data_IF_279244493697
#
_entry.id   IF_279244493697
#
_cell.length_a   1.000
_cell.length_b   1.000
_cell.length_c   1.000
_cell.angle_alpha   90.00
_cell.angle_beta   90.00
_cell.angle_gamma   90.00
#
_symmetry.space_group_name_H-M   'P 1'
#
loop_
_entity.id
_entity.type
_entity.pdbx_description
1 polymer ?
#
# COMPACT_ATOMS: atom_id res chain seq x y z
N UNK A 1 0.28 -18.12 -17.46
CA UNK A 1 1.19 -17.87 -16.39
C UNK A 1 0.43 -16.31 -15.97
N UNK A 2 0.89 -15.35 -16.40
CA UNK A 2 0.21 -14.47 -15.82
C UNK A 2 -1.48 -13.94 -15.58
N UNK A 3 -2.07 -14.66 -17.24
CA UNK A 3 -3.55 -15.05 -17.39
C UNK A 3 -4.05 -16.02 -16.15
N UNK A 4 -3.53 -16.93 -16.00
CA UNK A 4 -3.49 -18.05 -14.42
C UNK A 4 -3.96 -17.13 -13.10
N UNK A 5 -2.79 -16.37 -12.65
CA UNK A 5 -2.31 -15.76 -11.38
C UNK A 5 -3.85 -14.83 -11.42
N UNK A 6 -4.07 -13.73 -12.60
CA UNK A 6 -4.82 -13.02 -12.41
C UNK A 6 -6.73 -13.68 -12.34
N UNK A 7 -6.63 -14.82 -12.48
CA UNK A 7 -7.65 -15.88 -12.20
C UNK A 7 -7.85 -16.25 -10.83
N UNK A 8 -6.70 -16.46 -10.38
CA UNK A 8 -6.52 -16.81 -8.79
C UNK A 8 -7.11 -15.25 -8.28
N UNK A 9 -6.49 -14.30 -8.57
CA UNK A 9 -6.64 -12.85 -7.89
C UNK A 9 -8.02 -12.50 -7.87
N UNK A 10 -8.86 -13.13 -9.14
CA UNK A 10 -10.75 -13.16 -8.98
C UNK A 10 -10.79 -11.51 -9.51
N UNK A 11 -12.22 -11.09 -8.84
CA UNK A 11 -12.65 -9.73 -9.27
C UNK A 11 -12.20 -8.92 -9.16
N UNK A 12 -11.52 -7.59 -9.60
CA UNK A 12 -11.00 -6.49 -9.28
C UNK A 12 -12.35 -5.86 -9.47
N UNK A 13 -12.14 -4.39 -8.32
CA UNK A 13 -13.21 -3.35 -8.59
C UNK A 13 -12.64 -2.83 -9.35
N UNK A 14 -13.78 -1.69 -10.22
CA UNK A 14 -14.27 -1.02 -11.27
C UNK A 14 -13.31 0.29 -10.48
N UNK A 15 -11.96 1.26 -11.24
CA UNK A 15 -11.74 2.54 -11.58
C UNK A 15 -13.25 3.59 -11.32
N UNK A 16 -12.58 4.17 -10.22
CA UNK A 16 -13.42 5.41 -10.54
C UNK A 16 -12.81 6.99 -10.39
N UNK A 17 -13.07 7.77 -10.76
CA UNK A 17 -12.66 9.23 -10.43
C UNK A 17 -12.09 9.65 -9.06
N UNK A 18 -10.65 9.80 -9.71
CA UNK A 18 -9.78 9.82 -8.35
C UNK A 18 -10.36 10.73 -6.96
N UNK A 19 -10.97 12.15 -7.48
CA UNK A 19 -11.08 13.29 -7.05
C UNK A 19 -10.18 13.44 -5.51
N UNK A 20 -8.93 13.61 -5.87
CA UNK A 20 -7.85 13.89 -5.01
C UNK A 20 -8.32 15.25 -4.54
N UNK A 21 -7.72 15.18 -2.95
CA UNK A 21 -8.30 16.20 -1.80
C UNK A 21 -6.84 16.22 -1.15
N UNK A 22 -6.59 17.41 -0.74
CA UNK A 22 -5.51 17.61 -0.33
C UNK A 22 -6.02 18.06 1.23
N UNK A 23 -5.58 17.51 2.43
CA UNK A 23 -6.37 17.54 3.58
C UNK A 23 -5.43 18.45 4.58
N UNK A 24 -4.14 18.01 4.57
CA UNK A 24 -2.81 18.97 5.20
C UNK A 24 -1.85 19.50 4.42
N UNK A 25 -1.53 20.03 4.49
CA UNK A 25 0.02 20.39 4.21
C UNK A 25 1.08 20.79 5.23
N UNK A 26 2.28 20.83 5.43
CA UNK A 26 3.21 20.86 6.18
C UNK A 26 4.43 21.08 5.38
N UNK A 27 5.24 22.04 5.68
CA UNK A 27 6.42 22.68 4.79
C UNK A 27 7.64 22.23 6.28
N UNK A 28 8.65 21.52 5.73
CA UNK A 28 9.62 20.79 6.28
C UNK A 28 11.00 21.49 5.81
N UNK A 29 10.97 22.70 5.16
CA UNK A 29 12.04 23.06 4.60
C UNK A 29 13.04 22.39 3.39
N UNK A 30 13.23 21.09 3.53
CA UNK A 30 13.75 20.11 2.32
C UNK A 30 13.05 19.63 1.50
N UNK A 31 11.48 19.18 2.26
CA UNK A 31 10.34 18.95 1.45
C UNK A 31 8.95 19.31 1.74
N UNK A 32 8.18 19.33 1.07
CA UNK A 32 6.85 19.43 1.79
C UNK A 32 6.06 18.14 2.08
N UNK A 33 5.36 17.92 3.11
CA UNK A 33 4.63 16.85 3.07
C UNK A 33 2.87 17.08 2.74
N UNK A 34 2.46 16.39 2.17
CA UNK A 34 0.80 16.71 1.85
C UNK A 34 0.06 15.06 2.52
N UNK A 35 -0.84 15.23 3.20
CA UNK A 35 -1.98 14.01 3.55
C UNK A 35 -3.09 14.68 2.77
N UNK A 36 -3.21 13.72 1.41
CA UNK A 36 -4.18 13.48 0.41
C UNK A 36 -5.39 12.22 0.86
N UNK A 37 -6.49 12.59 0.49
CA UNK A 37 -7.50 11.92 0.22
C UNK A 37 -8.11 11.42 -1.03
N UNK A 38 -8.44 10.57 -1.42
CA UNK A 38 -8.37 10.34 -3.42
C UNK A 38 -9.58 9.02 -3.19
N UNK A 39 -10.37 8.66 -4.15
CA UNK A 39 -11.10 7.36 -4.53
C UNK A 39 -10.68 6.80 -4.84
N UNK A 40 -10.91 5.53 -4.16
CA UNK A 40 -9.74 3.87 -4.99
C UNK A 40 -11.34 3.11 -5.37
N UNK A 41 -12.51 3.40 -4.99
CA UNK A 41 -14.13 2.61 -5.41
C UNK A 41 -14.82 3.75 -5.16
N UNK A 42 -16.30 2.92 -5.80
CA UNK A 42 -17.70 3.87 -5.25
C UNK A 42 -17.62 3.83 -4.03
N UNK A 43 -17.29 4.86 -3.18
CA UNK A 43 -18.05 5.31 -1.81
C UNK A 43 -16.74 4.68 -0.92
N UNK A 44 -15.38 4.88 -1.78
CA UNK A 44 -14.01 4.39 -0.61
C UNK A 44 -13.39 5.33 -1.13
N UNK A 45 -12.65 5.92 0.40
CA UNK A 45 -11.41 6.58 -0.32
C UNK A 45 -9.65 5.81 0.52
N UNK A 46 -8.77 6.22 0.63
CA UNK A 46 -7.86 6.14 0.94
C UNK A 46 -7.16 7.56 1.29
N UNK A 47 -6.29 7.15 2.30
CA UNK A 47 -5.51 8.62 2.63
C UNK A 47 -4.51 8.10 2.72
N UNK A 48 -3.06 8.95 2.13
CA UNK A 48 -1.95 8.82 1.38
C UNK A 48 -1.45 10.32 2.03
N UNK A 49 0.40 9.60 2.40
CA UNK A 49 1.26 11.10 2.46
C UNK A 49 1.70 10.94 1.20
N UNK A 50 1.44 12.44 0.86
CA UNK A 50 2.81 12.48 -0.40
C UNK A 50 3.91 13.19 -0.01
N UNK A 51 5.17 12.97 -0.21
CA UNK A 51 6.22 13.60 -0.03
C UNK A 51 6.56 14.51 -0.96
N UNK A 52 7.28 15.70 -0.92
CA UNK A 52 7.84 16.50 -2.17
C UNK A 52 8.75 17.14 -2.28
N UNK A 53 10.21 16.65 -2.51
CA UNK A 53 11.31 17.36 -2.37
C UNK A 53 11.07 18.96 -2.93
N UNK A 54 12.11 20.08 -2.83
CA UNK A 54 11.76 21.15 -2.37
C UNK A 54 12.33 21.59 -4.42
N UNK A 55 13.56 20.92 -4.38
CA UNK A 55 14.23 21.15 -5.54
C UNK A 55 13.44 20.98 -6.67
N UNK A 56 12.97 22.07 -7.34
CA UNK A 56 12.38 21.95 -8.71
C UNK A 56 12.25 20.94 -9.76
N UNK A 57 11.87 21.02 -10.85
CA UNK A 57 11.47 20.11 -12.30
C UNK A 57 10.95 18.62 -11.67
N UNK A 58 10.60 18.06 -12.77
CA UNK A 58 10.36 16.68 -12.41
C UNK A 58 11.07 15.74 -11.99
N UNK A 59 10.64 14.97 -11.39
CA UNK A 59 11.31 13.39 -10.51
C UNK A 59 10.62 12.14 -10.27
N UNK A 60 11.61 11.01 -10.45
CA UNK A 60 10.72 10.12 -9.94
C UNK A 60 10.43 9.81 -8.91
N UNK A 61 9.33 8.74 -8.55
CA UNK A 61 8.72 8.64 -7.58
C UNK A 61 8.82 7.12 -7.31
N UNK A 62 8.23 6.81 -5.99
CA UNK A 62 8.29 6.23 -5.52
C UNK A 62 7.14 5.68 -4.32
N UNK A 63 6.56 4.39 -4.44
CA UNK A 63 5.10 4.13 -3.72
C UNK A 63 6.42 3.42 -2.61
N UNK A 64 5.78 4.22 -1.26
CA UNK A 64 6.31 3.39 -0.12
C UNK A 64 5.28 2.57 0.75
N UNK A 65 5.50 1.11 1.07
CA UNK A 65 4.49 0.10 1.53
C UNK A 65 4.45 0.08 2.87
N UNK A 66 4.03 0.58 3.90
CA UNK A 66 4.06 0.01 4.96
C UNK A 66 4.25 -1.72 5.42
N UNK A 67 4.36 -2.47 6.79
CA UNK A 67 4.54 -3.40 6.78
C UNK A 67 3.22 -3.56 7.64
N UNK A 68 2.76 -5.33 7.78
CA UNK A 68 1.55 -5.48 9.13
C UNK A 68 2.14 -5.51 10.70
N UNK A 69 3.38 -5.89 11.02
CA UNK A 69 3.81 -6.08 12.17
C UNK A 69 3.21 -6.06 13.11
N UNK A 70 1.99 -7.14 13.12
CA UNK A 70 0.85 -7.31 14.03
C UNK A 70 0.11 -6.15 14.70
N UNK A 71 0.28 -5.41 14.06
CA UNK A 71 0.08 -3.38 14.44
C UNK A 71 -0.89 -2.63 13.61
N UNK A 72 -2.39 -2.66 13.63
CA UNK A 72 -3.06 -2.01 12.62
C UNK A 72 -3.04 -0.72 12.91
N UNK A 73 -2.81 0.02 14.28
CA UNK A 73 -2.49 1.31 14.27
C UNK A 73 -1.65 1.98 13.53
N UNK A 74 -0.44 1.43 12.94
CA UNK A 74 0.25 1.85 12.08
C UNK A 74 0.03 1.64 10.65
N UNK A 75 0.25 2.65 9.76
CA UNK A 75 0.05 2.57 8.02
C UNK A 75 1.02 3.21 7.38
N UNK A 76 0.59 4.41 6.82
CA UNK A 76 1.21 5.63 6.30
C UNK A 76 2.31 6.04 6.91
N UNK A 77 1.68 6.49 8.40
CA UNK A 77 2.93 7.06 8.97
C UNK A 77 4.00 6.23 9.34
N UNK A 78 4.04 4.93 9.14
CA UNK A 78 5.45 4.28 9.68
C UNK A 78 6.49 5.05 8.84
N UNK A 79 6.17 5.14 7.58
CA UNK A 79 7.38 4.95 6.38
C UNK A 79 7.23 6.59 6.20
N UNK A 80 6.65 7.12 6.35
CA UNK A 80 6.80 8.92 6.44
C UNK A 80 7.94 9.39 7.72
N UNK A 81 7.92 8.34 8.92
CA UNK A 81 8.47 8.50 9.79
C UNK A 81 8.14 9.87 10.83
N UNK A 82 6.58 9.35 11.33
CA UNK A 82 5.39 9.81 12.38
C UNK A 82 5.64 8.76 13.66
N UNK A 83 6.00 7.50 13.55
CA UNK A 83 6.26 6.69 13.99
C UNK A 83 7.85 7.25 15.36
N UNK A 84 7.55 6.40 16.68
CA UNK A 84 9.20 6.23 17.11
C UNK A 84 9.79 5.58 16.65
N UNK A 85 10.04 4.52 16.12
CA UNK A 85 10.89 4.04 15.16
C UNK A 85 11.03 4.35 13.86
N UNK A 86 12.39 4.45 13.76
CA UNK A 86 12.14 5.22 12.28
C UNK A 86 13.05 4.57 11.39
N UNK A 87 13.37 3.12 12.04
CA UNK A 87 13.81 2.32 10.83
C UNK A 87 12.98 1.60 9.93
N UNK A 88 11.96 2.31 9.84
CA UNK A 88 11.11 1.58 8.47
C UNK A 88 10.61 3.11 7.91
N UNK A 89 11.18 4.13 8.57
CA UNK A 89 10.65 5.72 7.76
C UNK A 89 11.94 5.63 5.90
N UNK A 90 11.94 4.71 5.34
CA UNK A 90 12.42 4.92 4.21
C UNK A 90 11.51 5.88 3.77
N UNK A 91 10.73 6.28 3.10
CA UNK A 91 9.58 7.24 2.54
C UNK A 91 10.35 8.61 3.23
N UNK A 92 10.56 8.77 3.82
CA UNK A 92 11.38 9.88 4.52
C UNK A 92 12.77 9.69 4.12
N UNK A 93 13.59 8.84 3.95
CA UNK A 93 14.76 9.20 3.42
C UNK A 93 14.98 8.74 1.87
N UNK A 94 14.10 8.76 1.52
CA UNK A 94 14.23 8.81 -0.23
C UNK A 94 13.53 10.21 -0.63
N UNK A 95 12.76 10.84 0.14
CA UNK A 95 12.25 12.28 -0.24
C UNK A 95 13.42 13.31 -0.37
N UNK A 96 14.40 12.79 1.13
CA UNK A 96 15.62 13.60 1.16
C UNK A 96 16.84 13.55 0.20
N UNK A 97 16.45 12.52 -0.56
CA UNK A 97 17.27 11.91 -1.64
C UNK A 97 16.81 12.31 -3.17
N UNK A 98 15.50 13.37 -2.86
CA UNK A 98 15.15 13.99 -4.24
C UNK A 98 13.85 13.35 -4.91
N UNK A 99 13.57 11.86 -4.26
CA UNK A 99 12.33 11.09 -4.57
C UNK A 99 11.18 11.91 -4.25
N UNK A 100 10.07 11.84 -5.19
CA UNK A 100 8.68 11.65 -4.42
C UNK A 100 8.04 10.58 -4.18
N UNK A 101 7.27 10.73 -2.71
CA UNK A 101 7.05 9.64 -2.15
C UNK A 101 5.64 9.46 -2.03
N UNK A 102 5.07 8.51 -2.35
CA UNK A 102 3.49 8.69 -1.65
C UNK A 102 3.30 7.26 -0.93
N UNK A 103 2.66 7.28 -0.01
CA UNK A 103 2.57 6.23 1.11
C UNK A 103 1.05 6.09 1.57
N UNK A 104 0.05 5.48 1.19
CA UNK A 104 -1.08 5.31 1.00
C UNK A 104 -1.08 4.09 2.37
N UNK A 105 -2.43 3.90 3.10
CA UNK A 105 -2.86 2.82 4.22
C UNK A 105 -2.93 1.87 3.56
N UNK A 106 -2.54 0.47 3.56
CA UNK A 106 -3.86 -0.48 3.20
C UNK A 106 -5.25 -0.58 4.17
N UNK A 107 -5.78 -0.99 3.55
CA UNK A 107 -7.10 -1.81 3.87
C UNK A 107 -6.88 -2.60 5.44
N UNK A 108 -7.80 -2.10 6.09
CA UNK A 108 -7.26 -2.71 7.69
C UNK A 108 -6.36 -1.63 8.65
N UNK A 109 -5.52 -0.67 7.81
CA UNK A 109 -4.65 -0.02 8.38
C UNK A 109 -4.83 1.48 8.90
N UNK A 110 -4.61 2.25 10.01
CA UNK A 110 -4.40 3.20 10.40
C UNK A 110 -5.71 4.32 10.39
N UNK A 111 -5.32 4.86 9.22
CA UNK A 111 -6.76 5.38 8.92
C UNK A 111 -8.17 4.35 8.24
N UNK A 112 -8.13 3.22 7.93
CA UNK A 112 -8.63 2.26 6.94
C UNK A 112 -9.02 1.05 7.91
N UNK A 113 -8.62 1.29 9.44
CA UNK A 113 -9.40 0.30 10.42
C UNK A 113 -10.66 0.25 10.38
N UNK A 114 -11.59 -0.82 10.82
CA UNK A 114 -13.26 -1.37 11.07
C UNK A 114 -13.42 0.36 11.69
N UNK A 115 -14.68 0.47 12.23
CA UNK A 115 -15.66 0.94 13.07
C UNK A 115 -14.92 0.87 14.44
N UNK A 116 -15.61 1.54 15.51
CA UNK A 116 -14.85 2.02 16.78
C UNK A 116 -14.91 0.72 17.28
N UNK A 117 -16.28 -0.46 16.84
CA UNK A 117 -16.04 -1.49 17.95
C UNK A 117 -14.92 -2.47 17.57
N UNK A 118 -14.25 -2.48 16.33
CA UNK A 118 -13.17 -3.07 16.23
C UNK A 118 -11.86 -2.65 16.45
N UNK A 119 -11.68 -0.97 16.96
CA UNK A 119 -10.43 -0.51 17.14
C UNK A 119 -10.18 -0.63 19.05
N UNK A 120 -10.84 -1.47 19.89
CA UNK A 120 -11.07 -1.36 21.20
C UNK A 120 -9.49 -1.88 21.52
N UNK A 121 -9.08 -3.10 21.12
CA UNK A 121 -7.72 -3.84 20.97
C UNK A 121 -7.44 -4.74 20.17
N UNK A 122 -6.12 -5.38 20.10
CA UNK A 122 -5.43 -5.58 18.78
C UNK A 122 -6.39 -7.26 18.45
N UNK A 123 -7.48 -8.07 19.23
CA UNK A 123 -8.00 -8.71 18.71
C UNK A 123 -9.32 -8.50 17.96
N UNK A 124 -9.56 -7.60 18.32
CA UNK A 124 -10.61 -6.62 17.77
C UNK A 124 -10.35 -6.27 16.21
N UNK A 125 -8.67 -5.90 15.90
CA UNK A 125 -8.57 -5.63 15.18
C UNK A 125 -8.07 -6.21 14.21
N UNK A 126 -7.68 -7.70 14.31
CA UNK A 126 -7.39 -8.93 13.83
C UNK A 126 -8.65 -9.53 13.35
N UNK A 127 -9.70 -9.33 14.45
CA UNK A 127 -10.91 -9.68 13.47
C UNK A 127 -11.82 -8.78 12.51
N UNK A 128 -11.51 -7.74 12.68
CA UNK A 128 -11.92 -6.62 11.79
C UNK A 128 -10.84 -7.42 9.67
N UNK A 129 -9.74 -7.38 10.39
CA UNK A 129 -8.95 -8.30 9.06
C UNK A 129 -9.56 -9.48 8.38
N UNK A 130 -9.11 -10.28 9.72
CA UNK A 130 -10.23 -11.60 9.20
C UNK A 130 -11.61 -11.26 8.84
N UNK A 131 -12.85 -10.72 9.10
CA UNK A 131 -13.51 -10.46 8.54
C UNK A 131 -13.73 -9.87 6.89
N UNK A 132 -12.83 -8.85 6.84
CA UNK A 132 -12.90 -8.22 5.28
C UNK A 132 -11.94 -9.05 4.35
N UNK A 133 -10.99 -10.18 5.49
CA UNK A 133 -10.62 -11.26 4.36
C UNK A 133 -11.22 -12.30 3.59
N UNK A 134 -12.87 -12.85 4.34
CA UNK A 134 -13.57 -13.29 4.75
C UNK A 134 -14.73 -12.66 3.82
N UNK A 135 -14.98 -11.67 3.58
CA UNK A 135 -15.86 -10.54 2.94
C UNK A 135 -15.61 -10.87 1.34
N UNK A 136 -14.01 -10.35 1.27
CA UNK A 136 -13.23 -10.57 -0.58
C UNK A 136 -13.11 -11.87 -0.84
N UNK A 137 -13.42 -13.02 -0.11
CA UNK A 137 -13.30 -14.59 -0.85
C UNK A 137 -14.62 -14.77 -0.73
N UNK A 138 -15.82 -14.24 0.04
CA UNK A 138 -17.03 -14.78 -0.76
C UNK A 138 -17.97 -13.54 -1.45
N UNK A 139 -16.94 -12.53 -1.99
CA UNK A 139 -17.24 -11.72 -3.24
C UNK A 139 -16.28 -12.34 -4.29
N UNK A 140 -15.53 -13.36 -4.28
CA UNK A 140 -15.32 -14.16 -5.66
C UNK A 140 -13.77 -13.29 -5.84
N UNK A 141 -13.01 -13.25 -4.68
CA UNK A 141 -11.95 -11.95 -4.88
C UNK A 141 -11.10 -12.51 -3.53
N UNK A 142 -10.28 -11.82 -3.59
CA UNK A 142 -8.76 -11.97 -2.31
C UNK A 142 -8.47 -10.67 -1.94
N UNK A 143 -8.13 -10.18 -0.67
CA UNK A 143 -7.42 -9.43 -0.13
C UNK A 143 -6.40 -8.86 -0.62
N UNK A 144 -5.43 -9.70 -1.20
CA UNK A 144 -4.13 -9.28 -2.46
C UNK A 144 -5.12 -8.53 -3.57
N UNK A 145 -5.98 -8.65 -4.03
CA UNK A 145 -6.47 -7.94 -5.21
C UNK A 145 -6.88 -6.75 -4.88
N UNK A 146 -7.53 -6.44 -3.49
CA UNK A 146 -7.92 -5.16 -2.80
C UNK A 146 -6.53 -4.46 -2.68
N UNK A 147 -5.55 -5.03 -1.91
CA UNK A 147 -4.59 -4.16 -1.83
C UNK A 147 -3.70 -3.83 -3.63
N UNK A 148 -3.83 -4.70 -4.42
CA UNK A 148 -3.28 -4.76 -5.88
C UNK A 148 -4.23 -3.23 -6.50
N UNK A 149 -5.35 -3.45 -6.23
CA UNK A 149 -6.20 -2.31 -7.20
C UNK A 149 -5.94 -0.59 -6.13
N UNK A 150 -5.80 -1.00 -4.79
CA UNK A 150 -5.48 0.38 -4.14
C UNK A 150 -4.22 1.09 -4.34
N UNK A 151 -3.38 0.30 -4.50
CA UNK A 151 -1.54 0.32 -4.64
C UNK A 151 -1.24 0.97 -6.31
N UNK A 152 -2.41 0.17 -6.92
CA UNK A 152 -2.70 0.89 -8.63
C UNK A 152 -3.03 2.36 -8.45
N UNK A 153 -4.43 2.45 -8.05
CA UNK A 153 -5.25 3.68 -8.05
C UNK A 153 -3.61 4.88 -7.29
N UNK A 154 -3.06 4.59 -6.09
CA UNK A 154 -2.35 5.33 -5.66
C UNK A 154 -0.69 6.07 -6.84
N UNK A 155 -0.35 5.15 -7.62
CA UNK A 155 0.11 4.94 -9.11
C UNK A 155 -0.76 6.29 -9.90
N UNK A 156 -1.65 6.13 -10.07
CA UNK A 156 -2.75 7.20 -10.94
C UNK A 156 -2.57 8.51 -10.50
N UNK A 157 -3.05 8.43 -9.09
CA UNK A 157 -2.70 9.59 -8.22
C UNK A 157 -1.36 10.12 -8.44
N UNK A 158 -0.06 9.65 -8.28
CA UNK A 158 0.96 10.08 -8.29
C UNK A 158 1.28 10.71 -10.41
N UNK A 159 0.61 9.61 -11.05
CA UNK A 159 0.42 10.13 -12.66
C UNK A 159 -0.15 11.56 -12.63
N UNK A 160 -1.01 12.01 -11.99
CA UNK A 160 -1.64 13.26 -12.23
C UNK A 160 -1.09 14.36 -12.26
N UNK A 161 -0.35 14.24 -11.01
CA UNK A 161 0.98 15.40 -11.15
C UNK A 161 1.85 15.55 -12.16
N UNK A 162 2.22 16.74 -12.40
CA UNK A 162 3.14 17.45 -13.74
C UNK A 162 4.35 16.94 -13.55
N UNK A 163 4.68 17.51 -11.46
CA UNK A 163 5.86 17.23 -11.33
C UNK A 163 6.49 15.97 -11.06
N UNK A 164 5.76 14.99 -11.69
CA UNK A 164 6.05 13.25 -11.04
C UNK A 164 6.85 12.69 -12.88
N UNK A 165 7.87 12.08 -13.12
CA UNK A 165 8.39 11.42 -14.28
C UNK A 165 7.57 10.26 -14.24
N UNK A 166 6.29 10.41 -15.03
CA UNK A 166 5.53 8.70 -15.37
C UNK A 166 6.17 7.28 -15.56
N UNK A 167 7.87 7.72 -16.36
CA UNK A 167 8.27 6.75 -16.91
C UNK A 167 9.78 5.90 -15.67
N UNK A 168 9.83 6.80 -14.51
CA UNK A 168 10.85 6.66 -13.68
C UNK A 168 9.69 6.40 -12.45
N UNK A 169 9.20 5.24 -11.99
CA UNK A 169 8.32 4.90 -11.25
C UNK A 169 8.47 3.62 -10.60
N UNK A 170 8.93 3.87 -8.87
CA UNK A 170 9.74 2.25 -7.98
C UNK A 170 8.72 2.36 -6.87
N UNK A 171 8.60 1.13 -6.32
CA UNK A 171 7.85 0.58 -5.41
C UNK A 171 9.22 -0.10 -4.16
N UNK A 172 9.07 0.30 -3.32
CA UNK A 172 9.79 -0.06 -1.92
C UNK A 172 8.86 -0.87 -0.45
N UNK A 173 9.06 -1.98 -0.52
CA UNK A 173 8.46 -2.16 1.26
C UNK A 173 8.89 -3.32 2.06
N UNK A 174 8.44 -3.30 3.29
CA UNK A 174 9.05 -3.65 4.29
C UNK A 174 8.16 -5.05 4.76
N UNK A 175 8.47 -6.85 5.07
CA UNK A 175 7.36 -7.44 5.24
C UNK A 175 6.12 -7.46 4.67
N UNK A 176 5.21 -7.40 4.91
CA UNK A 176 3.73 -7.22 4.16
C UNK A 176 3.74 -6.26 2.77
N UNK A 177 4.44 -5.29 3.32
CA UNK A 177 4.80 -3.93 2.39
C UNK A 177 5.74 -4.47 1.41
N UNK A 178 6.55 -5.24 1.58
CA UNK A 178 7.40 -6.00 1.01
C UNK A 178 7.13 -6.55 -0.19
N UNK A 179 5.63 -8.09 0.26
CA UNK A 179 5.52 -8.57 -0.65
C UNK A 179 4.42 -7.82 -1.38
N UNK A 180 3.92 -6.53 -1.18
CA UNK A 180 2.87 -6.37 -1.43
C UNK A 180 3.61 -5.16 -2.71
N UNK A 181 5.22 -4.86 -2.53
CA UNK A 181 6.05 -4.17 -3.82
C UNK A 181 6.32 -5.51 -4.63
N UNK A 182 6.40 -6.74 -4.34
CA UNK A 182 6.63 -7.92 -5.56
C UNK A 182 5.26 -8.00 -6.41
N UNK A 183 4.21 -7.78 -5.70
CA UNK A 183 3.07 -8.03 -6.29
C UNK A 183 2.57 -6.48 -6.83
N UNK A 184 2.99 -5.88 -6.96
CA UNK A 184 2.65 -4.50 -7.51
C UNK A 184 3.40 -4.44 -8.35
N UNK A 185 4.59 -4.58 -8.71
CA UNK A 185 5.96 -4.71 -9.64
C UNK A 185 5.38 -5.49 -10.92
N UNK A 186 4.69 -6.57 -9.95
CA UNK A 186 4.06 -7.76 -11.59
C UNK A 186 2.88 -7.18 -12.08
N UNK A 187 2.04 -6.49 -11.75
CA UNK A 187 0.81 -6.42 -11.70
C UNK A 187 0.74 -5.17 -12.67
N UNK A 188 1.72 -4.13 -12.18
CA UNK A 188 1.38 -2.38 -12.88
C UNK A 188 2.71 -2.34 -13.51
N UNK A 189 2.93 -2.44 -14.88
CA UNK A 189 3.46 -1.78 -15.85
C UNK A 189 4.61 -0.70 -15.48
N UNK A 190 4.08 0.12 -14.90
CA UNK A 190 4.69 1.66 -15.01
C UNK A 190 6.04 1.39 -13.56
N UNK A 191 5.61 0.21 -12.82
CA UNK A 191 6.61 0.18 -12.12
C UNK A 191 7.99 -0.62 -12.74
N UNK A 192 9.19 0.21 -13.05
CA UNK A 192 10.54 0.13 -13.14
C UNK A 192 11.30 0.00 -12.26
N UNK A 193 11.55 -0.45 -10.97
CA UNK A 193 12.10 -0.62 -9.72
C UNK A 193 11.51 -0.75 -8.89
N UNK A 194 11.55 -2.08 -7.80
CA UNK A 194 11.13 -3.13 -7.15
C UNK A 194 11.84 -3.08 -6.02
N UNK A 195 12.02 -2.68 -4.14
CA UNK A 195 12.74 -3.09 -3.53
C UNK A 195 11.85 -3.76 -2.83
N UNK A 196 11.85 -5.08 -2.30
CA UNK A 196 11.34 -5.57 -1.38
C UNK A 196 12.46 -6.02 -0.44
N UNK A 197 11.64 -5.81 1.29
CA UNK A 197 12.56 -6.01 2.08
C UNK A 197 11.51 -7.08 3.17
N UNK A 198 12.13 -8.42 3.31
CA UNK A 198 11.70 -9.50 4.38
C UNK A 198 9.98 -9.55 3.19
N UNK A 199 9.75 -9.62 2.29
CA UNK A 199 8.57 -9.95 2.11
C UNK A 199 8.25 -10.82 1.06
N UNK A 200 9.01 -11.93 1.35
CA UNK A 200 9.36 -12.92 -0.42
C UNK A 200 9.42 -14.47 0.69
N UNK A 201 8.44 -15.37 0.58
CA UNK A 201 8.13 -16.34 0.83
C UNK A 201 7.60 -17.44 0.11
N UNK A 202 8.22 -18.74 -0.13
CA UNK A 202 7.14 -19.39 -0.87
C UNK A 202 6.30 -20.45 -0.19
N UNK A 203 4.83 -20.39 -0.96
CA UNK A 203 3.67 -20.61 -0.55
C UNK A 203 4.02 -22.27 0.32
N UNK A 204 4.65 -23.22 -0.83
CA UNK A 204 4.72 -24.25 -0.21
C UNK A 204 5.38 -24.51 1.01
N UNK A 205 6.29 -23.98 1.08
CA UNK A 205 7.20 -23.51 2.89
C UNK A 205 6.19 -23.40 3.83
N UNK A 206 5.53 -22.35 3.69
CA UNK A 206 4.59 -21.81 4.49
C UNK A 206 3.62 -23.11 4.75
N UNK A 207 2.88 -23.99 4.07
CA UNK A 207 2.24 -24.77 4.05
C UNK A 207 2.78 -25.89 4.83
N UNK A 208 3.84 -26.52 4.28
CA UNK A 208 4.56 -27.34 5.21
C UNK A 208 5.20 -27.32 6.24
N UNK A 209 5.33 -25.87 6.95
CA UNK A 209 5.51 -25.65 7.92
C UNK A 209 4.55 -24.96 8.72
N UNK A 210 3.59 -25.18 9.13
CA UNK A 210 2.52 -24.77 9.07
C UNK A 210 2.06 -23.19 9.33
N UNK A 211 3.07 -22.45 9.27
CA UNK A 211 3.29 -20.70 9.13
C UNK A 211 2.04 -20.30 8.97
N UNK A 212 1.41 -19.35 9.96
CA UNK A 212 0.25 -18.71 9.87
C UNK A 212 0.48 -16.99 9.44
N UNK A 213 0.59 -16.76 8.36
CA UNK A 213 0.98 -15.27 7.79
C UNK A 213 -0.20 -14.14 7.62
N UNK A 214 -0.05 -12.97 6.95
CA UNK A 214 -0.92 -12.03 7.00
C UNK A 214 -2.17 -12.79 5.78
N UNK A 215 -3.45 -11.76 6.00
CA UNK A 215 -4.51 -12.82 5.20
C UNK A 215 -4.11 -12.28 3.81
N UNK A 216 -3.39 -10.96 3.31
CA UNK A 216 -3.31 -11.28 1.56
C UNK A 216 -2.65 -12.05 1.23
N UNK A 217 -1.61 -13.01 1.99
CA UNK A 217 -1.06 -14.04 1.34
C UNK A 217 -2.44 -15.14 0.98
N UNK A 218 -3.01 -15.32 1.37
CA UNK A 218 -4.13 -16.71 1.16
C UNK A 218 -5.28 -16.12 -0.15
N UNK A 219 -4.56 -16.28 -1.38
CA UNK A 219 -5.18 -16.14 -2.55
C UNK A 219 -5.40 -17.86 -2.80
N UNK A 220 -7.24 -17.61 -3.36
CA UNK A 220 -7.70 -19.17 -3.69
C UNK A 220 -7.09 -19.48 -5.14
N UNK A 221 -6.61 -20.99 -5.22
CA UNK A 221 -6.18 -21.57 -6.34
C UNK A 221 -4.67 -21.09 -7.03
N UNK A 222 -3.79 -20.76 -5.65
CA UNK A 222 -2.78 -19.79 -6.12
C UNK A 222 -1.49 -20.69 -6.35
N UNK A 223 -1.50 -21.99 -5.68
CA UNK A 223 -0.79 -22.94 -5.19
C UNK A 223 -0.56 -24.44 -5.90
#
# INVERSE_FOLDING_TARGET
>A
MKSEILKCLGKFSEKTSLKVKEINKIDYGDYTEILLEYNVEIGERVRSYILIPKKEGVKPAIVAIHQHASNWDIGKSEVVGKMDNKMFAYGLDLVKKGYIVIAPDLLCFESRQGNEKFRTDKEMQKMYERFEFCKYILNGSCLQTKYLHDLSTAIDVLCSFEFVDKNNIGVIGHSLGGQEAIWLSWYDERIKCCVSSCGVSCIKDILDYEILHNFALYIPNIS
#
